data_IF_308059664120
#
_entry.id   IF_308059664120
#
_cell.length_a   1.000
_cell.length_b   1.000
_cell.length_c   1.000
_cell.angle_alpha   90.00
_cell.angle_beta   90.00
_cell.angle_gamma   90.00
#
_symmetry.space_group_name_H-M   'P 1'
#
loop_
_entity.id
_entity.type
_entity.pdbx_description
1 polymer ?
#
# COMPACT_ATOMS: atom_id res chain seq x y z
N UNK A 1 -33.42 -16.88 28.31
CA UNK A 1 -32.37 -17.86 27.02
C UNK A 1 -31.78 -16.29 26.87
N UNK A 2 -30.82 -16.03 26.54
CA UNK A 2 -29.82 -15.30 26.10
C UNK A 2 -29.51 -16.17 24.80
N UNK A 3 -29.67 -14.97 23.99
CA UNK A 3 -29.14 -15.60 22.29
C UNK A 3 -27.69 -15.02 22.10
N UNK A 4 -26.93 -15.76 21.48
CA UNK A 4 -25.21 -15.79 21.55
C UNK A 4 -24.78 -14.75 20.93
N UNK A 5 -23.84 -14.34 21.49
CA UNK A 5 -23.33 -12.59 20.65
C UNK A 5 -22.74 -12.87 19.25
N UNK A 6 -22.54 -14.01 18.80
CA UNK A 6 -22.36 -14.21 17.30
C UNK A 6 -23.67 -13.98 16.47
N UNK A 7 -24.63 -13.93 16.94
CA UNK A 7 -25.62 -13.97 16.19
C UNK A 7 -26.05 -12.34 15.58
N UNK A 8 -25.94 -11.54 16.15
CA UNK A 8 -25.69 -9.98 16.64
C UNK A 8 -24.50 -9.25 15.56
N UNK A 9 -23.83 -10.04 15.10
CA UNK A 9 -22.48 -9.39 14.32
C UNK A 9 -22.84 -9.43 12.74
N UNK A 10 -23.75 -10.71 12.59
CA UNK A 10 -24.09 -11.45 11.17
C UNK A 10 -25.06 -10.67 10.71
N UNK A 11 -26.16 -10.07 11.64
CA UNK A 11 -26.94 -9.41 11.43
C UNK A 11 -27.01 -7.75 10.71
N UNK A 12 -25.62 -7.04 11.26
CA UNK A 12 -25.41 -5.81 10.79
C UNK A 12 -24.77 -6.00 9.47
N UNK A 13 -23.86 -7.28 9.14
CA UNK A 13 -23.06 -7.08 8.19
C UNK A 13 -24.66 -6.87 6.57
N UNK A 14 -25.10 -7.74 7.07
CA UNK A 14 -26.84 -8.23 6.14
C UNK A 14 -27.80 -6.87 5.81
N UNK A 15 -27.87 -6.28 7.10
CA UNK A 15 -27.95 -4.44 7.11
C UNK A 15 -27.10 -3.84 5.81
N UNK A 16 -26.08 -3.80 6.52
CA UNK A 16 -25.56 -2.78 5.59
C UNK A 16 -25.04 -3.49 3.99
N UNK A 17 -25.16 -4.19 3.70
CA UNK A 17 -25.39 -5.03 2.32
C UNK A 17 -26.21 -4.40 1.85
N UNK A 18 -27.97 -4.86 2.74
CA UNK A 18 -29.39 -4.41 1.90
C UNK A 18 -29.30 -2.62 1.70
N UNK A 19 -28.53 -1.85 2.76
CA UNK A 19 -28.55 -0.40 2.29
C UNK A 19 -28.19 0.03 0.96
N UNK A 20 -26.46 -0.93 1.02
CA UNK A 20 -25.89 -0.50 -0.30
C UNK A 20 -26.64 -0.85 -1.69
N UNK A 21 -27.18 -1.75 -1.62
CA UNK A 21 -28.08 -2.36 -2.87
C UNK A 21 -29.33 -1.55 -2.98
N UNK A 22 -29.93 -1.09 -2.03
CA UNK A 22 -31.39 -0.38 -2.01
C UNK A 22 -31.13 1.19 -2.83
N UNK A 23 -30.30 1.80 -3.42
CA UNK A 23 -29.75 2.81 -4.31
C UNK A 23 -29.92 2.27 -5.55
N UNK A 24 -30.58 2.82 -5.87
CA UNK A 24 -31.07 2.74 -7.55
C UNK A 24 -31.84 3.81 -7.81
N UNK A 25 -30.95 4.32 -9.09
CA UNK A 25 -32.51 5.12 -9.48
C UNK A 25 -31.66 5.54 -11.10
N UNK A 26 -31.48 4.68 -12.11
CA UNK A 26 -31.60 4.64 -13.30
C UNK A 26 -30.24 5.85 -14.31
N UNK A 27 -29.49 4.81 -14.51
CA UNK A 27 -28.98 5.44 -16.28
C UNK A 27 -28.75 4.37 -17.16
N UNK A 28 -29.48 4.21 -18.64
CA UNK A 28 -29.29 3.48 -19.58
C UNK A 28 -28.03 3.22 -20.01
N UNK A 29 -26.62 4.06 -19.10
CA UNK A 29 -24.98 3.97 -19.10
C UNK A 29 -24.65 2.56 -18.48
N UNK A 30 -25.66 2.08 -17.43
CA UNK A 30 -24.72 0.93 -16.28
C UNK A 30 -24.35 -0.11 -17.40
N UNK A 31 -24.83 -0.80 -18.38
CA UNK A 31 -24.45 -1.91 -19.14
C UNK A 31 -22.82 -1.45 -19.67
N UNK A 32 -22.85 0.10 -20.08
CA UNK A 32 -21.38 0.13 -20.84
C UNK A 32 -20.45 0.12 -19.51
N UNK A 33 -20.61 0.73 -18.48
CA UNK A 33 -20.47 0.56 -17.48
C UNK A 33 -19.52 -0.29 -17.03
N UNK A 34 -20.34 -1.60 -16.09
CA UNK A 34 -20.45 -2.93 -16.17
C UNK A 34 -19.23 -3.73 -17.25
N UNK A 35 -19.60 -3.41 -18.62
CA UNK A 35 -18.56 -4.23 -19.30
C UNK A 35 -17.39 -3.44 -19.35
N UNK A 36 -17.14 -2.01 -19.50
CA UNK A 36 -16.01 -0.84 -19.35
C UNK A 36 -14.85 -1.90 -18.23
N UNK A 37 -15.56 -2.01 -16.88
CA UNK A 37 -15.18 -2.88 -15.93
C UNK A 37 -14.55 -3.88 -15.72
N UNK A 38 -15.28 -4.97 -16.34
CA UNK A 38 -15.40 -6.75 -16.97
C UNK A 38 -13.95 -6.68 -17.48
N UNK A 39 -13.83 -5.50 -19.06
CA UNK A 39 -13.32 -5.28 -19.49
C UNK A 39 -11.15 -5.29 -19.03
N UNK A 40 -11.67 -4.06 -18.39
CA UNK A 40 -10.43 -3.97 -17.66
C UNK A 40 -10.06 -4.66 -16.83
N UNK A 41 -11.28 -5.35 -16.20
CA UNK A 41 -10.87 -6.29 -15.13
C UNK A 41 -9.79 -7.64 -15.78
N UNK A 42 -10.51 -8.04 -16.92
CA UNK A 42 -10.67 -9.20 -17.33
C UNK A 42 -8.70 -8.58 -18.13
N UNK A 43 -7.96 -7.86 -18.55
CA UNK A 43 -7.18 -6.96 -18.97
C UNK A 43 -6.09 -7.04 -17.69
N UNK A 44 -6.46 -6.76 -16.48
CA UNK A 44 -6.09 -6.81 -14.90
C UNK A 44 -5.61 -8.03 -14.58
N UNK A 45 -6.66 -9.19 -15.26
CA UNK A 45 -5.87 -10.41 -15.01
C UNK A 45 -5.03 -11.24 -15.75
N UNK A 46 -4.68 -10.34 -16.72
CA UNK A 46 -3.58 -10.83 -17.91
C UNK A 46 -2.57 -10.16 -17.32
N UNK A 47 -2.43 -8.91 -16.53
CA UNK A 47 -1.05 -8.45 -15.74
C UNK A 47 -0.77 -9.97 -14.95
N UNK A 48 0.19 -10.38 -15.41
CA UNK A 48 0.68 -11.91 -14.35
C UNK A 48 1.24 -10.82 -13.01
N UNK A 49 1.21 -11.69 -12.14
CA UNK A 49 1.81 -11.15 -10.88
C UNK A 49 2.80 -10.29 -10.92
N UNK A 50 2.50 -9.22 -10.77
CA UNK A 50 4.36 -7.96 -11.04
C UNK A 50 4.68 -9.22 -9.62
N UNK A 51 5.78 -9.37 -9.77
CA UNK A 51 6.77 -10.07 -8.86
C UNK A 51 7.26 -8.39 -8.31
N UNK A 52 6.26 -8.52 -6.74
CA UNK A 52 6.50 -7.57 -5.55
C UNK A 52 8.25 -7.36 -5.50
N UNK A 53 9.22 -6.78 -5.68
CA UNK A 53 10.63 -6.07 -5.92
C UNK A 53 10.71 -6.57 -4.48
N UNK A 54 11.45 -7.78 -3.90
CA UNK A 54 11.73 -7.63 -2.68
C UNK A 54 12.98 -7.03 -2.10
N UNK A 55 14.02 -6.78 -2.49
CA UNK A 55 14.96 -6.07 -1.69
C UNK A 55 15.14 -4.53 -2.70
N UNK A 56 14.01 -3.70 -2.91
CA UNK A 56 14.35 -2.77 -4.15
C UNK A 56 15.74 -1.75 -3.90
N UNK A 57 15.71 -1.72 -2.36
CA UNK A 57 17.70 -0.71 -2.32
C UNK A 57 18.32 -1.19 -3.08
N UNK A 58 18.52 -2.49 -2.50
CA UNK A 58 19.68 -3.43 -3.25
C UNK A 58 19.46 -3.40 -4.84
N UNK A 59 18.22 -4.01 -5.35
CA UNK A 59 18.23 -4.31 -6.76
C UNK A 59 17.81 -3.10 -7.44
N UNK A 60 17.39 -2.04 -7.00
CA UNK A 60 17.07 -0.85 -7.67
C UNK A 60 18.20 0.42 -7.11
N UNK A 61 17.57 0.61 -6.07
CA UNK A 61 18.39 2.05 -5.92
C UNK A 61 20.08 1.82 -6.14
N UNK A 62 20.57 0.97 -5.71
CA UNK A 62 22.07 0.99 -5.49
C UNK A 62 22.74 0.80 -6.75
N UNK A 63 21.38 0.55 -7.77
CA UNK A 63 22.02 0.63 -9.50
C UNK A 63 21.91 1.96 -9.90
N UNK A 64 21.47 3.16 -9.48
CA UNK A 64 20.97 4.19 -9.63
C UNK A 64 22.38 5.09 -10.05
N UNK A 65 22.90 5.59 -11.19
CA UNK A 65 23.31 6.30 -11.02
C UNK A 65 23.30 7.69 -10.38
N UNK A 66 23.83 8.58 -10.11
CA UNK A 66 23.52 10.12 -9.37
C UNK A 66 22.71 10.95 -9.77
N UNK A 67 22.85 11.12 -11.13
CA UNK A 67 21.60 11.49 -11.72
C UNK A 67 19.48 11.14 -11.63
N UNK A 68 20.05 10.00 -12.01
CA UNK A 68 18.77 8.85 -11.89
C UNK A 68 18.54 8.86 -10.52
N UNK A 69 19.04 8.57 -9.00
CA UNK A 69 19.44 9.05 -7.52
C UNK A 69 18.54 10.67 -7.55
N UNK A 70 19.54 11.06 -7.85
CA UNK A 70 18.78 12.69 -7.67
C UNK A 70 17.34 13.12 -8.47
N UNK A 71 16.90 12.37 -9.53
CA UNK A 71 15.43 12.24 -10.34
C UNK A 71 14.56 11.81 -9.52
N UNK A 72 15.07 10.63 -8.95
CA UNK A 72 13.88 10.17 -8.07
C UNK A 72 13.55 10.71 -6.79
N UNK A 73 14.59 10.44 -5.93
CA UNK A 73 14.72 11.18 -4.48
C UNK A 73 14.99 12.43 -4.17
N UNK A 74 14.78 13.57 -5.28
CA UNK A 74 15.12 15.19 -5.11
C UNK A 74 16.32 15.40 -4.50
N UNK A 75 17.48 14.46 -3.97
CA UNK A 75 18.26 14.89 -2.91
C UNK A 75 19.88 14.22 -3.56
N UNK A 76 20.95 14.29 -3.68
CA UNK A 76 22.29 13.50 -3.97
C UNK A 76 21.77 12.74 -2.68
N UNK A 77 23.04 11.53 -3.14
CA UNK A 77 22.94 10.26 -2.66
C UNK A 77 23.53 10.51 -0.93
N UNK A 78 24.65 11.63 -0.99
CA UNK A 78 25.14 11.93 0.46
C UNK A 78 24.29 12.96 1.03
N UNK A 79 23.74 13.25 0.65
CA UNK A 79 22.80 14.05 1.57
C UNK A 79 21.22 13.22 2.01
N UNK A 80 20.96 12.21 0.87
CA UNK A 80 19.78 11.09 1.46
C UNK A 80 20.69 10.21 2.76
N UNK A 81 22.42 9.92 2.66
CA UNK A 81 23.31 9.25 3.58
C UNK A 81 23.22 9.95 5.18
N UNK A 82 23.81 11.46 4.92
CA UNK A 82 23.03 12.44 6.20
C UNK A 82 22.15 12.30 6.58
N UNK A 83 20.76 12.54 5.95
CA UNK A 83 19.32 12.06 6.46
C UNK A 83 19.33 10.54 7.15
N UNK A 84 19.62 10.07 6.75
CA UNK A 84 19.65 8.39 7.38
C UNK A 84 20.11 8.36 8.74
N UNK A 85 21.70 8.60 8.72
CA UNK A 85 22.53 9.03 9.83
C UNK A 85 21.53 9.34 10.83
N UNK A 86 21.23 10.65 10.74
CA UNK A 86 20.43 11.92 11.50
C UNK A 86 19.08 11.34 12.37
N UNK A 87 18.33 10.80 11.40
CA UNK A 87 17.08 9.91 11.89
C UNK A 87 17.32 8.71 12.25
N UNK A 88 18.19 7.79 11.90
CA UNK A 88 18.58 6.57 13.02
C UNK A 88 19.24 7.64 14.16
N UNK A 89 19.86 8.29 14.77
CA UNK A 89 20.25 8.70 16.08
C UNK A 89 18.77 9.56 16.52
N UNK A 90 17.89 9.58 16.16
CA UNK A 90 16.73 10.81 16.55
C UNK A 90 16.16 9.67 17.43
N UNK A 91 15.11 10.67 18.03
CA UNK A 91 14.07 9.40 19.15
C UNK A 91 12.70 9.05 18.12
N UNK A 92 12.68 9.39 16.67
CA UNK A 92 12.16 9.03 15.85
C UNK A 92 11.78 7.81 15.48
N UNK A 93 13.42 7.24 15.09
CA UNK A 93 13.40 5.97 14.76
C UNK A 93 13.32 4.89 15.49
N UNK A 94 12.17 3.62 15.05
CA UNK A 94 11.34 3.19 15.73
C UNK A 94 12.23 1.85 16.49
N UNK A 95 13.16 2.21 17.56
CA UNK A 95 13.70 1.29 18.50
C UNK A 95 13.14 0.05 19.31
N UNK A 96 12.65 -0.80 18.62
CA UNK A 96 12.43 -1.60 19.51
C UNK A 96 11.86 -3.64 18.63
N UNK A 97 11.55 -4.51 19.42
CA UNK A 97 11.12 -6.06 18.81
C UNK A 97 10.06 -5.78 18.00
N UNK A 98 10.04 -6.33 16.76
CA UNK A 98 8.85 -5.87 16.16
C UNK A 98 8.05 -6.83 16.76
N UNK A 99 6.50 -5.95 16.71
CA UNK A 99 5.45 -6.33 17.84
C UNK A 99 4.79 -6.56 16.22
N UNK A 100 4.42 -8.54 16.84
CA UNK A 100 3.59 -8.64 16.22
C UNK A 100 3.50 -9.50 14.95
N UNK A 101 4.90 -9.43 14.76
CA UNK A 101 5.49 -10.01 13.94
C UNK A 101 6.14 -9.73 12.60
N UNK A 102 5.34 -8.40 12.74
CA UNK A 102 6.25 -7.57 11.33
C UNK A 102 7.87 -7.24 11.65
N UNK A 103 8.51 -7.60 10.33
CA UNK A 103 9.90 -7.04 10.78
C UNK A 103 9.93 -5.39 10.10
N UNK A 104 11.18 -5.08 11.57
CA UNK A 104 11.22 -3.79 11.69
C UNK A 104 11.85 -3.10 10.45
N UNK A 105 11.21 -1.93 9.49
CA UNK A 105 12.05 -1.65 8.85
C UNK A 105 13.05 -0.67 9.28
N UNK A 106 14.63 -0.58 8.17
CA UNK A 106 15.53 0.09 8.45
C UNK A 106 14.93 1.34 8.45
N UNK A 107 16.38 2.46 9.01
CA UNK A 107 16.02 4.01 8.99
C UNK A 107 16.56 4.01 7.57
N UNK A 108 17.24 3.21 6.87
CA UNK A 108 17.36 4.09 5.28
C UNK A 108 15.85 3.79 4.45
N UNK A 109 15.17 2.64 4.76
CA UNK A 109 13.54 2.43 4.03
C UNK A 109 13.01 3.88 4.64
N UNK A 110 12.91 3.49 5.85
CA UNK A 110 12.07 4.59 6.20
C UNK A 110 12.29 6.22 5.46
N UNK A 111 13.27 6.44 5.30
CA UNK A 111 13.96 7.82 4.38
C UNK A 111 13.92 7.71 3.25
N UNK A 112 14.02 6.26 2.35
CA UNK A 112 14.15 6.51 0.60
C UNK A 112 12.38 6.01 0.18
N UNK A 113 11.46 5.76 1.81
CA UNK A 113 10.01 6.22 1.17
C UNK A 113 9.45 7.30 1.20
N UNK A 114 10.40 8.50 2.36
CA UNK A 114 9.44 9.51 2.53
C UNK A 114 9.82 10.54 1.55
N UNK A 115 11.33 10.19 0.58
CA UNK A 115 11.91 11.02 -0.28
C UNK A 115 11.58 10.65 -1.77
N UNK A 116 11.10 9.17 -2.26
CA UNK A 116 10.16 8.60 -3.02
C UNK A 116 9.37 9.62 -3.29
#
# INVERSE_FOLDING_TARGET
MAAPIDQLRGLRVIEIMQDLLSSDSSDDDDDIIDVQLLRNNARRRRWGKVPKVENFIRDVVDKYSEPEFKSDFRVFRETCNYLIELFEQSVYCPRGAPFGGVEAKSAEEHILYYLW
#
